data_IF_124891631238
#
_entry.id   IF_124891631238
#
_cell.length_a   1.000
_cell.length_b   1.000
_cell.length_c   1.000
_cell.angle_alpha   90.00
_cell.angle_beta   90.00
_cell.angle_gamma   90.00
#
_symmetry.space_group_name_H-M   'P 1'
#
loop_
_entity.id
_entity.type
_entity.pdbx_description
1 polymer ?
#
# COMPACT_ATOMS: atom_id res chain seq x y z
N UNK A 1 4.44 10.61 -17.27
CA UNK A 1 6.00 11.26 -16.86
C UNK A 1 7.21 10.40 -16.46
N UNK A 2 8.69 10.44 -17.12
CA UNK A 2 10.07 9.79 -17.83
C UNK A 2 9.74 9.47 -15.64
N UNK A 3 9.77 10.55 -14.98
CA UNK A 3 10.18 9.95 -13.49
C UNK A 3 9.03 9.65 -12.70
N UNK A 4 7.80 9.85 -13.13
CA UNK A 4 6.64 9.33 -12.26
C UNK A 4 6.67 7.56 -11.26
N UNK A 5 7.41 6.85 -11.97
CA UNK A 5 7.78 5.51 -11.92
C UNK A 5 8.76 5.68 -9.83
N UNK A 6 9.62 6.43 -10.66
CA UNK A 6 11.16 6.03 -9.92
C UNK A 6 10.52 7.02 -8.16
N UNK A 7 9.71 8.24 -8.66
CA UNK A 7 9.69 8.94 -7.28
C UNK A 7 8.88 8.38 -6.94
N UNK A 8 7.48 7.76 -7.56
CA UNK A 8 6.70 6.80 -6.66
C UNK A 8 7.22 5.44 -5.99
N UNK A 9 7.91 5.06 -6.26
CA UNK A 9 8.89 4.10 -5.46
C UNK A 9 10.10 4.94 -4.98
N UNK A 10 10.36 5.88 -4.61
CA UNK A 10 11.06 6.24 -3.64
C UNK A 10 10.17 7.00 -2.35
N UNK A 11 9.36 7.35 -2.57
CA UNK A 11 8.17 7.52 -1.51
C UNK A 11 7.47 6.57 -1.04
N UNK A 12 7.45 5.49 -1.38
CA UNK A 12 7.25 4.60 -0.73
C UNK A 12 7.72 3.56 0.06
N UNK A 13 8.91 3.90 -0.20
CA UNK A 13 10.03 3.07 0.23
C UNK A 13 10.33 4.05 1.55
N UNK A 14 10.40 5.22 1.51
CA UNK A 14 10.43 6.08 2.85
C UNK A 14 9.25 5.71 3.25
N UNK A 15 8.25 5.89 2.87
CA UNK A 15 7.10 5.78 4.22
C UNK A 15 7.45 4.20 4.93
N UNK A 16 7.52 3.17 4.15
CA UNK A 16 7.71 1.40 4.20
C UNK A 16 8.45 1.33 5.31
N UNK A 17 9.95 2.75 5.22
CA UNK A 17 10.90 2.72 6.41
C UNK A 17 10.62 2.95 7.92
N UNK A 18 9.43 3.87 7.72
CA UNK A 18 8.98 4.32 8.69
C UNK A 18 7.55 3.45 9.73
N UNK A 19 7.95 2.34 8.76
CA UNK A 19 6.02 1.35 8.93
C UNK A 19 4.87 1.83 8.92
N UNK A 20 4.94 3.03 7.63
CA UNK A 20 3.83 3.47 7.74
C UNK A 20 3.61 2.59 6.15
N UNK A 21 2.22 2.24 6.00
CA UNK A 21 1.89 1.42 4.83
C UNK A 21 0.95 2.45 3.75
N UNK A 22 1.43 2.52 3.10
CA UNK A 22 0.85 3.28 1.38
C UNK A 22 -0.33 2.47 1.29
N UNK A 23 -1.53 3.04 1.33
CA UNK A 23 -2.76 1.87 0.67
C UNK A 23 -3.92 2.49 0.04
N UNK A 24 -4.58 1.75 -1.07
CA UNK A 24 -5.53 2.37 -1.57
C UNK A 24 -5.14 3.63 -2.74
N UNK A 25 -5.99 3.87 -3.40
CA UNK A 25 -5.92 4.76 -4.58
C UNK A 25 -5.00 5.69 -4.56
N UNK A 26 -5.16 6.58 -3.78
CA UNK A 26 -4.02 8.20 -3.27
C UNK A 26 -3.11 7.11 -2.95
N UNK A 27 -2.83 6.37 -1.56
CA UNK A 27 -1.61 5.74 -0.94
C UNK A 27 -0.54 5.34 -2.03
N UNK A 28 -1.20 4.56 -3.23
CA UNK A 28 -0.29 3.50 -3.67
C UNK A 28 0.01 4.02 -5.09
N UNK A 29 -0.46 5.61 -5.47
CA UNK A 29 -0.19 6.36 -7.08
C UNK A 29 -1.02 5.83 -7.52
N UNK A 30 -2.25 4.87 -7.76
CA UNK A 30 -2.91 3.74 -8.45
C UNK A 30 -4.53 4.12 -8.82
N UNK A 31 -4.85 3.87 -10.30
CA UNK A 31 -5.91 4.12 -10.81
C UNK A 31 -6.87 3.11 -10.80
N UNK A 32 -7.30 2.97 -9.35
CA UNK A 32 -8.24 1.36 -8.86
C UNK A 32 -9.78 2.10 -9.38
N UNK A 33 -10.36 0.90 -9.62
CA UNK A 33 -11.61 1.06 -9.36
C UNK A 33 -12.16 0.50 -7.79
N UNK A 34 -13.44 0.59 -7.50
CA UNK A 34 -13.73 0.39 -6.39
C UNK A 34 -13.48 -0.87 -5.37
N UNK A 35 -14.01 -2.05 -6.63
CA UNK A 35 -13.88 -3.93 -6.14
C UNK A 35 -12.15 -4.15 -5.56
N UNK A 36 -11.44 -3.42 -6.49
CA UNK A 36 -9.71 -3.71 -6.22
C UNK A 36 -9.35 -2.81 -5.25
N UNK A 37 -10.14 -1.25 -4.55
CA UNK A 37 -9.83 -1.50 -3.37
C UNK A 37 -10.24 -1.77 -2.42
N UNK A 38 -11.11 -2.52 -2.29
CA UNK A 38 -12.12 -3.45 -1.14
C UNK A 38 -11.56 -4.84 -1.34
N UNK A 39 -11.02 -5.58 -2.28
CA UNK A 39 -10.21 -6.69 -2.34
C UNK A 39 -8.90 -6.36 -1.53
N UNK A 40 -7.96 -5.36 -1.70
CA UNK A 40 -7.01 -4.76 -1.04
C UNK A 40 -6.92 -4.91 0.17
N UNK A 41 -7.88 -3.82 0.73
CA UNK A 41 -8.04 -3.51 2.00
C UNK A 41 -8.42 -5.27 2.97
N UNK A 42 -9.25 -5.38 2.40
CA UNK A 42 -8.89 -6.69 2.85
C UNK A 42 -8.19 -7.86 3.10
N UNK A 43 -7.35 -8.00 1.62
CA UNK A 43 -6.09 -8.71 2.10
C UNK A 43 -5.60 -7.89 2.88
N UNK A 44 -4.65 -6.71 3.14
CA UNK A 44 -4.26 -5.88 4.06
C UNK A 44 -4.75 -6.15 5.48
N UNK A 45 -5.79 -6.27 5.88
CA UNK A 45 -6.64 -6.57 6.53
C UNK A 45 -6.00 -7.85 7.62
N UNK A 46 -6.27 -9.10 6.42
CA UNK A 46 -6.14 -9.90 6.79
C UNK A 46 -4.54 -10.29 7.12
N UNK A 47 -3.76 -10.11 6.38
CA UNK A 47 -2.16 -10.19 6.48
C UNK A 47 -1.81 -9.09 8.23
N UNK A 48 -2.50 -8.31 8.48
CA UNK A 48 -1.52 -7.43 9.68
C UNK A 48 -2.73 -8.21 11.20
N UNK A 49 -3.52 -8.85 10.57
CA UNK A 49 -4.14 -9.59 11.94
C UNK A 49 -3.27 -11.31 11.77
N UNK A 50 -2.84 -11.63 10.60
CA UNK A 50 -2.02 -13.01 11.00
C UNK A 50 -0.60 -12.11 11.69
N UNK A 51 -0.32 -11.04 10.81
CA UNK A 51 1.20 -10.22 11.70
C UNK A 51 0.88 -10.54 13.21
N UNK A 52 -0.23 -9.88 13.95
CA UNK A 52 -0.68 -9.89 14.93
C UNK A 52 -0.49 -11.43 15.75
N UNK A 53 -0.86 -12.67 14.74
CA UNK A 53 -1.07 -13.94 15.69
C UNK A 53 0.58 -14.35 16.04
N UNK A 54 1.48 -14.20 15.24
CA UNK A 54 2.87 -14.75 15.58
C UNK A 54 3.35 -14.00 17.00
N UNK A 55 2.89 -13.51 18.16
CA UNK A 55 2.94 -13.53 19.39
C UNK A 55 3.12 -14.94 20.14
#
# INVERSE_FOLDING_TARGET
DLNYKQSKEEAIKYLNSLNIISHGRFGEWEYYNMDVCIKRSLDLAAKLKNIKGMK
#
